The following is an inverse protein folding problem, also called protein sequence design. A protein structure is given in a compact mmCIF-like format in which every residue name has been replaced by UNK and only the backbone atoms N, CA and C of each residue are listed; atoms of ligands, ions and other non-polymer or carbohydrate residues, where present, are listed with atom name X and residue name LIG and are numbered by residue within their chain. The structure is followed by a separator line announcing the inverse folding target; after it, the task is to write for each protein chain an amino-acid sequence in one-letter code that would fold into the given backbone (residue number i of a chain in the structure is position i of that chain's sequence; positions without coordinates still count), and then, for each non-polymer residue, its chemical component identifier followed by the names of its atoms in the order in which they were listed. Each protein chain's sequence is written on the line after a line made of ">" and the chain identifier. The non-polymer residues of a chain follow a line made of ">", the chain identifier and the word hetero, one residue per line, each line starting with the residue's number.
data_IF_589856433812
#
_entry.id   IF_589856433812
#
_cell.length_a   1.000
_cell.length_b   1.000
_cell.length_c   1.000
_cell.angle_alpha   90.00
_cell.angle_beta   90.00
_cell.angle_gamma   90.00
#
_symmetry.space_group_name_H-M   'P 1'
#
loop_
_entity.id
_entity.type
_entity.pdbx_description
1 polymer ?
#
# COMPACT_ATOMS: atom_id res chain seq x y z
N UNK A 1 -15.63 -7.32 5.68
CA UNK A 1 -14.89 -6.79 6.31
C UNK A 1 -13.82 -7.08 6.77
N UNK A 2 -13.77 -8.10 7.77
CA UNK A 2 -12.28 -8.54 7.93
C UNK A 2 -11.38 -8.64 7.34
N UNK A 3 -12.06 -9.41 5.93
CA UNK A 3 -10.63 -9.60 5.04
C UNK A 3 -10.01 -8.61 4.66
N UNK A 4 -10.75 -6.92 4.27
CA UNK A 4 -10.20 -6.08 4.02
C UNK A 4 -9.47 -5.44 4.85
N UNK A 5 -9.88 -5.20 6.06
CA UNK A 5 -8.75 -4.77 7.27
C UNK A 5 -7.27 -5.70 7.16
N UNK A 6 -7.56 -7.13 7.01
CA UNK A 6 -6.03 -7.91 6.62
C UNK A 6 -5.43 -7.28 5.95
N UNK A 7 -6.03 -6.97 4.61
CA UNK A 7 -5.40 -6.60 3.74
C UNK A 7 -4.61 -5.19 3.57
N UNK A 8 -5.65 -4.53 4.36
CA UNK A 8 -5.64 -3.00 4.62
C UNK A 8 -3.90 -3.17 5.53
N UNK A 9 -3.85 -3.84 6.58
CA UNK A 9 -3.06 -4.06 7.84
C UNK A 9 -1.79 -4.45 7.33
N UNK A 10 -1.30 -5.55 6.46
CA UNK A 10 -0.85 -5.73 5.42
C UNK A 10 0.26 -4.70 4.35
N UNK A 11 -0.58 -4.10 4.09
CA UNK A 11 -0.52 -2.95 3.26
C UNK A 11 0.56 -1.69 3.90
N UNK A 12 0.01 -1.13 5.05
CA UNK A 12 0.49 -0.22 6.24
C UNK A 12 1.57 -1.20 6.68
N UNK A 13 1.66 -2.38 7.15
CA UNK A 13 2.90 -2.95 7.71
C UNK A 13 4.42 -3.20 6.70
N UNK A 14 3.84 -3.63 5.57
CA UNK A 14 4.82 -3.67 4.28
C UNK A 14 5.70 -2.48 3.91
N UNK A 15 4.50 -1.56 3.43
CA UNK A 15 5.11 0.00 3.84
C UNK A 15 5.64 0.88 4.36
N UNK A 16 5.14 0.50 6.14
CA UNK A 16 5.91 0.65 7.19
C UNK A 16 7.27 0.92 7.77
N UNK A 17 7.43 -0.69 7.21
CA UNK A 17 8.41 -1.21 7.11
C UNK A 17 9.55 -1.28 6.74
N UNK A 18 9.15 -0.85 5.06
CA UNK A 18 10.24 -0.18 4.01
C UNK A 18 10.14 1.09 4.17
N UNK A 19 9.89 2.12 5.33
CA UNK A 19 9.88 3.46 5.43
C UNK A 19 10.92 3.29 6.71
N UNK A 20 10.68 2.78 7.12
CA UNK A 20 11.33 2.64 9.20
C UNK A 20 12.80 2.15 8.42
N UNK A 21 12.70 1.30 7.91
CA UNK A 21 14.11 1.22 7.25
C UNK A 21 15.25 2.21 6.74
N UNK A 22 14.49 2.78 5.74
CA UNK A 22 14.97 4.00 4.84
C UNK A 22 15.30 5.31 5.91
N UNK A 23 14.05 5.10 6.85
CA UNK A 23 14.31 6.59 7.94
C UNK A 23 15.77 6.17 9.18
N UNK A 24 16.04 5.14 8.92
CA UNK A 24 17.12 4.33 10.44
C UNK A 24 18.13 4.51 9.16
N UNK A 25 18.57 4.70 7.94
CA UNK A 25 19.64 4.89 7.36
C UNK A 25 19.90 6.45 6.91
N UNK A 26 18.61 6.86 6.64
CA UNK A 26 18.75 8.17 6.21
C UNK A 26 17.59 9.13 7.07
N UNK A 27 18.11 10.13 7.63
CA UNK A 27 17.48 10.77 8.67
C UNK A 27 16.57 11.74 8.00
N UNK A 28 16.64 12.31 6.84
CA UNK A 28 15.73 13.51 6.06
C UNK A 28 14.87 12.85 5.30
N UNK A 29 14.34 11.38 5.53
CA UNK A 29 13.20 10.94 4.91
C UNK A 29 11.90 10.88 6.17
N UNK A 30 12.75 11.47 6.91
CA UNK A 30 11.23 11.71 8.23
C UNK A 30 10.41 12.97 8.02
N UNK A 31 11.47 13.77 7.17
CA UNK A 31 10.58 15.16 6.85
C UNK A 31 9.82 15.17 5.29
N UNK A 32 10.50 14.35 4.84
CA UNK A 32 9.68 13.65 3.16
C UNK A 32 8.83 12.61 3.67
N UNK A 33 8.52 12.06 4.24
CA UNK A 33 7.71 11.37 4.81
C UNK A 33 5.70 11.56 4.75
N UNK A 34 5.51 13.18 5.01
CA UNK A 34 4.20 13.71 5.11
C UNK A 34 3.89 13.67 3.99
N UNK A 35 4.99 14.13 2.98
CA UNK A 35 4.46 14.38 1.85
C UNK A 35 4.11 13.61 0.96
N UNK A 36 5.07 12.59 0.80
CA UNK A 36 5.35 10.49 0.56
C UNK A 36 3.52 10.44 0.61
N UNK A 37 3.45 10.18 2.27
CA UNK A 37 1.98 9.79 2.04
C UNK A 37 0.76 10.79 1.42
N UNK A 38 1.03 12.31 1.27
CA UNK A 38 -0.31 12.71 0.68
C UNK A 38 -0.21 12.55 -0.65
N UNK A 39 0.61 12.34 -1.32
CA UNK A 39 0.83 11.54 -2.89
C UNK A 39 0.26 10.58 -3.00
N UNK A 40 0.38 9.74 -1.87
CA UNK A 40 -0.16 8.28 -2.08
C UNK A 40 -1.42 8.51 -1.86
N UNK A 41 -1.86 9.19 -1.61
CA UNK A 41 -3.73 9.63 -1.47
C UNK A 41 -4.38 9.94 -2.67
N UNK A 42 -3.37 10.34 -3.44
CA UNK A 42 -3.96 11.12 -4.75
C UNK A 42 -3.73 9.67 -5.74
N UNK A 43 -2.67 8.76 -5.87
CA UNK A 43 -1.96 7.67 -6.52
C UNK A 43 -2.98 6.60 -6.15
N UNK A 44 -3.58 6.91 -4.99
CA UNK A 44 -4.50 5.91 -4.85
C UNK A 44 -5.79 6.46 -5.30
N UNK A 45 -6.64 5.68 -5.88
CA UNK A 45 -8.38 6.15 -6.48
C UNK A 45 -9.25 5.89 -5.43
N UNK A 46 -9.16 6.75 -3.95
CA UNK A 46 -9.97 7.14 -3.21
C UNK A 46 -10.74 8.24 -3.29
N UNK A 47 -10.30 9.33 -4.52
CA UNK A 47 -11.73 10.32 -4.06
C UNK A 47 -12.07 10.66 -5.19
N UNK A 48 -11.26 9.61 -6.54
CA UNK A 48 -12.02 10.34 -8.30
C UNK A 48 -12.29 8.33 -8.44
N UNK A 49 -12.74 8.29 -9.47
CA UNK A 49 -13.48 7.01 -10.04
C UNK A 49 -12.07 6.77 -10.83
N UNK A 50 -11.33 5.25 -11.09
CA UNK A 50 -10.33 5.06 -11.66
C UNK A 50 -10.85 5.11 -13.62
N UNK A 51 -12.08 5.62 -14.06
CA UNK A 51 -12.34 6.19 -15.31
C UNK A 51 -11.54 7.75 -15.99
N UNK A 52 -11.36 7.97 -14.88
CA UNK A 52 -10.49 9.27 -15.36
C UNK A 52 -8.93 9.01 -15.91
N UNK A 53 -8.48 8.10 -15.43
CA UNK A 53 -7.19 7.53 -15.65
C UNK A 53 -7.25 6.97 -17.49
N UNK A 54 -8.48 7.01 -18.12
CA UNK A 54 -8.97 6.21 -19.54
C UNK A 54 -7.72 5.24 -19.62
N UNK A 55 -6.97 5.19 -20.88
CA UNK A 55 -5.96 4.44 -21.10
C UNK A 55 -5.16 3.87 -20.19
N UNK A 56 -4.96 4.45 -19.23
CA UNK A 56 -3.99 4.26 -17.79
C UNK A 56 -4.24 3.31 -16.60
N UNK A 57 -6.02 3.46 -16.91
CA UNK A 57 -6.62 2.77 -15.70
C UNK A 57 -5.96 1.88 -15.24
N UNK A 58 -5.52 0.60 -16.21
CA UNK A 58 -4.38 -0.58 -16.03
C UNK A 58 -3.49 -0.73 -14.61
N UNK A 59 -2.77 0.83 -14.65
CA UNK A 59 -1.72 0.55 -13.59
C UNK A 59 -2.63 1.45 -12.33
N UNK A 60 -3.50 1.95 -12.15
CA UNK A 60 -4.43 2.08 -10.79
C UNK A 60 -5.21 0.61 -10.41
N UNK A 61 -4.92 -0.46 -11.47
CA UNK A 61 -5.69 -1.67 -10.80
C UNK A 61 -4.40 -2.77 -10.27
N UNK A 62 -3.09 -1.96 -10.71
CA UNK A 62 -1.90 -2.92 -9.83
C UNK A 62 -1.42 -2.35 -8.50
N UNK A 63 -2.16 -0.70 -7.73
CA UNK A 63 -2.04 -0.40 -6.68
C UNK A 63 -2.68 -1.66 -5.94
N UNK A 64 -1.82 -1.67 -4.74
CA UNK A 64 -2.24 -2.56 -3.34
C UNK A 64 -3.32 -2.29 -2.72
N UNK A 65 -3.76 -0.74 -2.48
CA UNK A 65 -5.16 -0.38 -2.37
C UNK A 65 -6.48 -0.27 -2.85
N UNK A 66 -6.26 -0.20 -4.08
CA UNK A 66 -7.10 -0.19 -5.36
C UNK A 66 -8.56 -0.92 -5.08
N UNK A 67 -8.14 -3.05 -5.20
CA UNK A 67 -9.10 -3.31 -5.09
C UNK A 67 -9.97 -3.56 -3.24
N UNK A 68 -8.83 -3.23 -2.44
CA UNK A 68 -9.60 -2.89 -1.01
C UNK A 68 -10.68 -1.67 -0.70
N UNK A 69 -10.29 -0.58 -1.82
CA UNK A 69 -11.18 0.41 -1.26
C UNK A 69 -12.47 0.10 -2.20
N UNK A 70 -12.58 -0.33 -3.12
CA UNK A 70 -13.86 -0.78 -4.30
C UNK A 70 -14.25 -1.78 -3.57
N UNK A 71 -14.02 -2.96 -3.13
CA UNK A 71 -14.57 -3.54 -2.21
C UNK A 71 -15.15 -3.03 -1.38
N UNK A 72 -14.44 -2.18 -0.31
CA UNK A 72 -15.19 -1.54 0.94
C UNK A 72 -16.35 -0.71 0.37
N UNK A 73 -16.30 0.14 -0.71
CA UNK A 73 -17.12 1.09 -1.23
C UNK A 73 -18.36 0.00 -1.63
N UNK A 74 -18.02 -0.96 -2.44
CA UNK A 74 -19.51 -2.11 -2.63
C UNK A 74 -20.07 -2.55 -1.68
N UNK A 75 -19.05 -3.39 -0.30
CA UNK A 75 -19.99 -3.41 0.93
C UNK A 75 -20.62 -2.86 1.82
N UNK A 76 -20.10 -1.41 1.88
CA UNK A 76 -20.90 -0.42 2.54
C UNK A 76 -21.91 0.46 2.12
N UNK A 77 -21.58 1.06 0.66
CA UNK A 77 -22.72 1.65 -0.42
C UNK A 77 -23.59 0.92 -0.92
N UNK A 78 -23.62 -0.63 -1.37
CA UNK A 78 -24.46 -1.56 -2.00
C UNK A 78 -24.59 -1.54 -3.19
N UNK A 79 -23.38 -0.71 -4.19
CA UNK A 79 -24.22 -0.39 -4.96
C UNK A 79 -23.69 -0.98 -6.77
N UNK A 80 -22.65 -1.69 -5.96
CA UNK A 80 -21.55 -2.44 -7.49
C UNK A 80 -20.99 -3.67 -6.62
N UNK A 81 -21.14 -4.77 -7.40
CA UNK A 81 -20.63 -6.22 -7.21
C UNK A 81 -19.31 -6.09 -7.34
N UNK A 82 -18.64 -6.61 -5.95
CA UNK A 82 -17.31 -7.43 -5.51
C UNK A 82 -16.32 -7.66 -6.64
N UNK A 83 -15.62 -7.19 -6.85
CA UNK A 83 -14.40 -7.67 -8.37
C UNK A 83 -13.71 -8.49 -7.26
N UNK A 84 -13.61 -9.80 -7.73
CA UNK A 84 -12.80 -10.39 -6.49
C UNK A 84 -11.33 -10.74 -7.54
N UNK A 85 -11.51 -10.61 -8.88
CA UNK A 85 -10.18 -10.55 -9.43
C UNK A 85 -8.99 -9.01 -8.94
N UNK A 86 -10.06 -8.27 -9.15
CA UNK A 86 -9.22 -6.90 -8.89
C UNK A 86 -8.77 -7.11 -6.80
N UNK A 87 -9.24 -7.73 -6.18
CA UNK A 87 -9.03 -7.93 -4.97
C UNK A 87 -7.71 -8.50 -4.69
N UNK A 88 -7.66 -9.74 -5.97
CA UNK A 88 -6.62 -10.97 -5.39
C UNK A 88 -5.51 -9.92 -5.71
N UNK A 89 -5.69 -9.10 -7.00
CA UNK A 89 -4.55 -8.69 -7.55
C UNK A 89 -3.78 -7.50 -6.37
N UNK A 90 -4.75 -7.01 -5.47
CA UNK A 90 -4.40 -6.15 -4.45
C UNK A 90 -3.80 -6.77 -3.82
N UNK A 91 -4.25 -7.90 -3.21
CA UNK A 91 -4.04 -9.09 -1.74
C UNK A 91 -2.70 -9.67 -2.50
N UNK A 92 -2.11 -10.12 -3.56
CA UNK A 92 -1.17 -10.36 -3.96
C UNK A 92 0.21 -8.87 -3.72
N UNK A 93 -0.45 -7.82 -4.58
CA UNK A 93 0.78 -6.77 -4.56
C UNK A 93 0.91 -6.38 -2.63
N UNK A 94 -0.02 -6.26 -2.17
CA UNK A 94 0.12 -5.87 -0.71
C UNK A 94 0.86 -7.29 0.34
N UNK A 95 0.98 -8.55 0.13
CA UNK A 95 1.87 -9.76 0.14
C UNK A 95 3.42 -9.19 -0.21
N UNK A 96 3.29 -8.84 -1.09
CA UNK A 96 4.72 -8.52 -2.02
C UNK A 96 5.07 -7.50 -1.55
N UNK A 97 4.42 -6.59 -1.06
CA UNK A 97 5.00 -5.26 -0.70
C UNK A 97 5.88 -5.61 0.99
N UNK A 98 4.68 -6.81 1.35
CA UNK A 98 5.60 -7.16 3.27
C UNK A 98 6.21 -7.96 3.21
N UNK A 99 6.49 -8.48 2.52
CA UNK A 99 7.95 -9.36 2.15
C UNK A 99 9.01 -8.71 1.69
N UNK A 100 9.10 -7.60 0.53
CA UNK A 100 10.27 -6.80 0.63
C UNK A 100 10.43 -5.50 1.48
N UNK A 101 9.23 -5.35 2.24
CA UNK A 101 9.34 -4.26 3.46
C UNK A 101 10.43 -4.67 4.15
N UNK A 102 9.40 -6.43 4.73
CA UNK A 102 10.17 -7.33 5.82
C UNK A 102 11.71 -7.66 5.54
N UNK A 103 12.04 -8.15 4.44
CA UNK A 103 13.30 -8.61 3.97
C UNK A 103 14.65 -7.20 4.37
N UNK A 104 13.89 -5.97 3.44
CA UNK A 104 14.71 -4.68 3.65
C UNK A 104 14.85 -4.59 4.77
N UNK A 105 13.67 -4.50 5.86
CA UNK A 105 14.24 -4.06 7.41
C UNK A 105 15.17 -5.22 7.67
N UNK A 106 14.79 -6.57 7.60
CA UNK A 106 15.71 -7.47 8.51
C UNK A 106 17.45 -6.96 7.97
N UNK A 107 17.64 -6.36 6.59
CA UNK A 107 19.02 -6.20 5.82
C UNK A 107 18.95 -5.10 6.71
N UNK A 108 18.76 -3.84 7.35
CA UNK A 108 19.17 -2.84 7.82
C UNK A 108 19.31 -3.31 9.14
N UNK A 109 18.32 -3.98 9.87
CA UNK A 109 18.61 -4.36 11.10
C UNK A 109 20.10 -4.24 11.44
N UNK A 110 20.43 -5.23 10.86
CA UNK A 110 21.90 -6.19 10.64
C UNK A 110 23.12 -4.96 10.59
N UNK A 111 22.94 -3.98 10.04
CA UNK A 111 23.76 -2.64 9.51
C UNK A 111 23.58 -2.10 11.24
N UNK A 112 23.12 -2.20 12.07
CA UNK A 112 22.28 -0.89 13.25
C UNK A 112 23.20 -2.26 14.62
N UNK A 113 23.26 -3.85 14.05
CA UNK A 113 23.68 -4.03 15.50
C UNK A 113 25.46 -4.07 15.17
N UNK A 114 25.50 -3.67 14.01
CA UNK A 114 27.82 -3.24 13.98
C UNK A 114 28.14 -2.07 14.04
N UNK A 115 27.31 -1.21 14.54
CA UNK A 115 27.16 0.06 14.91
C UNK A 115 27.30 0.34 16.21
N UNK A 116 26.21 -0.46 16.92
CA UNK A 116 26.14 -0.04 18.32
C UNK A 116 27.11 -0.34 19.14
#
# INVERSE_FOLDING_TARGET
>A
LPLLLLISFMAASGMGLFLAALNVKYRDVRYALPFFIQILLFLTPVIYPPSIAGKYSWVLAINPMTGVIKAARSALLGGAPINWILLLISMLACLASLIIGFIFFKKTEKYFADIA
#
